data_IF_275501773462
#
_entry.id   IF_275501773462
#
_cell.length_a   1.000
_cell.length_b   1.000
_cell.length_c   1.000
_cell.angle_alpha   90.00
_cell.angle_beta   90.00
_cell.angle_gamma   90.00
#
_symmetry.space_group_name_H-M   'P 1'
#
loop_
_entity.id
_entity.type
_entity.pdbx_description
1 polymer ?
#
# COMPACT_ATOMS: atom_id res chain seq x y z
N UNK A 1 -1.14 23.13 10.20
CA UNK A 1 -1.13 21.38 10.05
C UNK A 1 -2.08 20.38 9.06
N UNK A 2 -3.92 20.60 9.05
CA UNK A 2 -4.83 20.21 8.49
C UNK A 2 -4.63 20.37 7.04
N UNK A 3 -4.35 21.93 6.66
CA UNK A 3 -4.09 22.08 4.80
C UNK A 3 -3.77 20.78 4.31
N UNK A 4 -2.23 20.63 5.12
CA UNK A 4 -1.32 19.82 4.32
C UNK A 4 -1.56 18.11 4.41
N UNK A 5 -2.11 18.09 5.82
CA UNK A 5 -3.10 16.30 5.33
C UNK A 5 -3.95 16.29 4.68
N UNK A 6 -4.98 17.11 4.59
CA UNK A 6 -6.04 16.76 3.42
C UNK A 6 -5.06 17.40 1.89
N UNK A 7 -3.84 17.67 1.42
CA UNK A 7 -3.45 17.45 0.22
C UNK A 7 -3.17 15.99 -0.22
N UNK A 8 -2.69 15.19 1.12
CA UNK A 8 -2.03 14.06 0.85
C UNK A 8 -3.59 13.03 1.30
N UNK A 9 -4.67 13.81 1.95
CA UNK A 9 -5.55 12.50 2.08
C UNK A 9 -6.52 12.14 1.02
N UNK A 10 -5.72 13.34 -0.27
CA UNK A 10 -7.00 12.46 -1.82
C UNK A 10 -5.96 11.80 -2.67
N UNK A 11 -4.73 11.13 -2.27
CA UNK A 11 -3.94 10.86 -3.22
C UNK A 11 -3.42 9.47 -2.76
N UNK A 12 -3.68 8.39 -2.75
CA UNK A 12 -4.03 7.07 -2.18
C UNK A 12 -2.24 6.20 -2.11
N UNK A 13 -1.53 6.86 -3.27
CA UNK A 13 0.14 6.53 -3.70
C UNK A 13 0.67 7.30 -2.81
N UNK A 14 0.56 7.93 -2.43
CA UNK A 14 0.96 9.56 -1.67
C UNK A 14 1.65 10.31 -3.02
N UNK A 15 2.46 11.20 -2.38
CA UNK A 15 2.67 12.53 -3.63
C UNK A 15 4.57 12.73 -2.78
N UNK A 16 5.07 12.86 -4.42
CA UNK A 16 6.61 13.60 -4.34
C UNK A 16 6.63 14.22 -3.80
N UNK A 17 7.99 14.95 -3.16
CA UNK A 17 7.80 16.48 -2.57
C UNK A 17 8.05 17.77 -3.53
N UNK A 18 7.69 17.32 -4.79
CA UNK A 18 7.20 18.57 -5.61
C UNK A 18 5.53 18.31 -5.74
N UNK A 19 5.26 17.48 -5.73
CA UNK A 19 3.47 17.57 -5.84
C UNK A 19 2.92 18.26 -4.87
N UNK A 20 3.81 17.51 -3.75
CA UNK A 20 3.02 18.78 -2.60
C UNK A 20 3.55 19.70 -2.44
N UNK A 21 4.38 20.22 -2.82
CA UNK A 21 4.77 21.65 -2.69
C UNK A 21 4.23 22.86 -3.90
N UNK A 22 3.83 21.82 -4.86
CA UNK A 22 2.99 22.69 -5.84
C UNK A 22 0.95 22.70 -5.35
N UNK A 23 0.36 21.29 -4.67
CA UNK A 23 -0.58 21.20 -4.50
C UNK A 23 -1.00 22.34 -3.03
N UNK A 24 0.18 22.70 -2.13
CA UNK A 24 -0.09 23.11 -0.62
C UNK A 24 0.80 24.96 -1.45
N UNK A 25 0.51 24.82 -2.08
CA UNK A 25 1.56 26.27 -3.09
C UNK A 25 2.62 26.68 -1.83
N UNK A 26 3.53 25.76 -1.88
CA UNK A 26 4.60 26.17 -0.95
C UNK A 26 5.76 26.11 -1.11
N UNK A 27 6.92 27.12 -0.98
CA UNK A 27 7.99 26.91 -1.62
C UNK A 27 8.59 25.58 -1.47
N UNK A 28 9.87 24.78 -2.35
CA UNK A 28 10.42 23.85 -2.29
C UNK A 28 11.67 23.61 -1.92
N UNK A 29 11.88 24.29 -0.74
CA UNK A 29 13.11 24.58 -0.03
C UNK A 29 13.07 23.86 1.38
N UNK A 30 14.13 24.18 2.30
CA UNK A 30 14.69 23.69 3.37
C UNK A 30 13.76 23.40 4.56
N UNK A 31 12.45 24.22 4.68
CA UNK A 31 11.45 24.38 5.70
C UNK A 31 10.53 23.41 5.29
N UNK A 32 10.22 23.13 3.69
CA UNK A 32 8.97 21.98 3.49
C UNK A 32 10.15 20.44 3.92
N UNK A 33 11.54 20.62 3.52
CA UNK A 33 11.75 19.01 4.04
C UNK A 33 12.15 19.23 5.52
N UNK A 34 11.98 20.06 6.26
CA UNK A 34 11.92 20.00 7.63
C UNK A 34 10.59 19.49 8.24
N UNK A 35 9.69 19.99 7.75
CA UNK A 35 8.19 19.90 8.04
C UNK A 35 7.49 18.45 7.33
N UNK A 36 7.97 17.64 6.42
CA UNK A 36 8.09 16.36 6.20
C UNK A 36 8.50 15.34 6.91
N UNK A 37 9.85 15.91 7.31
CA UNK A 37 10.71 15.01 8.52
C UNK A 37 10.10 15.23 10.15
N UNK A 38 9.01 16.52 10.20
CA UNK A 38 8.53 16.58 11.40
C UNK A 38 7.04 15.35 11.43
N UNK A 39 6.47 15.68 10.30
CA UNK A 39 5.24 14.66 10.20
C UNK A 39 5.34 13.40 10.02
N UNK A 40 6.73 13.08 9.59
CA UNK A 40 7.12 11.67 9.25
C UNK A 40 7.60 11.24 10.67
N UNK A 41 8.39 11.71 11.74
CA UNK A 41 9.00 11.51 12.88
C UNK A 41 7.31 11.35 14.12
N UNK A 42 6.89 11.99 13.50
CA UNK A 42 4.99 12.43 14.25
C UNK A 42 4.64 10.95 13.93
N UNK A 43 3.99 10.54 13.06
CA UNK A 43 3.57 9.24 12.70
C UNK A 43 2.46 9.63 11.21
N UNK A 44 2.43 11.54 11.24
CA UNK A 44 1.27 11.35 10.52
C UNK A 44 1.18 11.10 8.76
N UNK A 45 2.86 11.02 8.82
CA UNK A 45 2.56 10.43 7.49
C UNK A 45 3.76 9.34 7.04
N UNK A 46 3.85 8.55 6.19
CA UNK A 46 5.00 7.54 5.79
C UNK A 46 5.68 7.68 4.50
N UNK A 47 7.35 7.63 4.55
CA UNK A 47 7.70 7.62 3.12
C UNK A 47 7.42 6.11 2.50
N UNK A 48 7.29 6.21 1.46
CA UNK A 48 7.34 5.05 1.11
C UNK A 48 8.53 4.96 -0.42
N UNK A 49 9.54 4.16 -0.46
CA UNK A 49 10.78 4.33 -1.10
C UNK A 49 10.18 3.63 -2.80
N UNK A 50 10.58 3.85 -3.62
CA UNK A 50 10.50 3.21 -4.91
C UNK A 50 11.23 2.84 -5.35
N UNK A 51 11.26 1.28 -5.87
CA UNK A 51 11.80 0.01 -6.01
C UNK A 51 12.94 0.88 -7.14
N UNK A 52 14.43 0.30 -7.03
CA UNK A 52 15.61 0.91 -7.94
C UNK A 52 16.25 2.23 -7.64
N UNK A 53 15.52 3.14 -6.84
CA UNK A 53 15.70 4.59 -6.37
C UNK A 53 16.31 4.33 -4.57
N UNK A 54 17.34 4.85 -4.98
CA UNK A 54 18.02 5.02 -3.21
C UNK A 54 17.87 6.08 -3.23
N UNK A 55 17.32 7.38 -3.42
CA UNK A 55 17.47 8.63 -3.15
C UNK A 55 16.05 9.40 -3.58
N UNK A 56 16.34 9.32 -4.64
CA UNK A 56 15.03 10.30 -5.67
C UNK A 56 13.91 9.09 -5.57
N UNK A 57 12.37 9.82 -6.10
CA UNK A 57 11.01 9.48 -6.15
C UNK A 57 10.42 9.17 -4.74
N UNK A 58 11.40 9.35 -3.41
CA UNK A 58 10.02 9.00 -2.60
C UNK A 58 8.58 9.81 -2.31
N UNK A 59 7.43 8.97 -1.87
CA UNK A 59 6.61 9.35 -2.20
C UNK A 59 5.92 10.00 -0.52
N UNK A 60 5.41 10.96 -0.09
CA UNK A 60 4.81 10.83 0.74
C UNK A 60 3.90 10.44 0.82
N UNK A 61 3.09 9.46 1.84
CA UNK A 61 1.58 9.12 2.30
C UNK A 61 1.32 9.68 3.40
N UNK A 62 -0.12 10.02 3.74
CA UNK A 62 -0.84 10.00 5.04
C UNK A 62 -0.92 8.79 5.44
N UNK A 63 -0.20 8.43 6.97
CA UNK A 63 -0.59 6.95 7.58
C UNK A 63 -1.69 7.17 8.73
N UNK A 64 -2.00 8.45 9.31
CA UNK A 64 -2.56 8.70 10.55
C UNK A 64 -3.89 8.23 10.34
N UNK A 65 -4.52 6.91 10.93
CA UNK A 65 -5.63 6.54 10.67
C UNK A 65 -6.91 7.11 11.03
N UNK A 66 -6.59 8.12 11.85
CA UNK A 66 -7.85 9.49 12.76
C UNK A 66 -7.75 10.33 11.42
N UNK A 67 -6.68 10.62 11.36
CA UNK A 67 -6.57 11.90 10.16
C UNK A 67 -7.30 11.51 8.49
N UNK A 68 -7.34 10.18 7.99
CA UNK A 68 -7.36 9.61 6.83
C UNK A 68 -9.09 9.60 7.27
N UNK A 69 -9.77 9.11 8.43
CA UNK A 69 -10.92 9.09 8.74
C UNK A 69 -11.55 10.17 8.34
N UNK A 70 -10.92 11.54 9.55
CA UNK A 70 -11.47 12.78 9.73
C UNK A 70 -12.18 13.73 8.33
N UNK A 71 -10.99 13.20 7.44
CA UNK A 71 -10.91 13.98 6.43
C UNK A 71 -11.79 13.13 4.96
N UNK A 72 -12.08 11.86 5.70
CA UNK A 72 -13.15 11.20 4.49
C UNK A 72 -14.63 11.19 4.74
N UNK A 73 -14.51 11.26 6.13
CA UNK A 73 -16.01 10.81 6.65
C UNK A 73 -16.57 12.13 7.90
N UNK A 74 -15.81 12.49 8.61
CA UNK A 74 -15.81 13.35 9.86
C UNK A 74 -16.27 14.73 9.42
N UNK A 75 -15.20 15.61 8.36
CA UNK A 75 -15.45 16.97 7.80
C UNK A 75 -16.53 16.67 7.35
N UNK A 76 -16.79 16.62 6.35
CA UNK A 76 -18.27 17.01 5.94
C UNK A 76 -19.05 16.52 6.36
N UNK A 77 -19.09 15.48 7.20
CA UNK A 77 -20.78 15.17 8.00
C UNK A 77 -20.97 15.75 9.27
N UNK A 78 -19.83 16.67 9.92
CA UNK A 78 -20.02 17.31 11.06
C UNK A 78 -21.44 17.85 11.55
N UNK A 79 -22.08 17.21 12.91
CA UNK A 79 -23.92 17.55 13.20
C UNK A 79 -24.39 17.35 11.98
N UNK A 80 -24.29 16.37 10.99
CA UNK A 80 -25.47 16.17 10.37
C UNK A 80 -26.24 14.73 10.18
N UNK A 81 -25.47 13.86 10.52
CA UNK A 81 -25.84 12.33 11.00
C UNK A 81 -25.22 11.81 12.04
N UNK A 82 -25.39 11.15 13.41
CA UNK A 82 -24.77 10.92 14.03
C UNK A 82 -24.22 9.27 13.67
N UNK A 83 -25.73 8.82 13.07
CA UNK A 83 -25.05 7.44 13.09
C UNK A 83 -24.80 6.94 11.20
N UNK A 84 -24.21 8.10 10.69
CA UNK A 84 -23.42 7.90 9.69
C UNK A 84 -22.92 6.79 8.94
N UNK A 85 -21.95 6.36 9.91
CA UNK A 85 -21.14 4.86 9.91
C UNK A 85 -21.63 3.99 9.68
N UNK A 86 -23.38 3.60 10.58
CA UNK A 86 -24.04 2.50 10.50
C UNK A 86 -24.62 2.44 9.72
N UNK A 87 -25.00 3.84 8.75
CA UNK A 87 -25.99 4.49 7.55
C UNK A 87 -25.49 3.61 6.73
N UNK A 88 -23.36 3.86 6.24
CA UNK A 88 -22.84 3.47 5.25
C UNK A 88 -22.62 2.17 4.93
N UNK A 89 -22.87 0.98 5.36
CA UNK A 89 -22.41 -0.49 5.09
C UNK A 89 -22.21 -1.20 4.07
N UNK A 90 -22.63 -0.19 2.97
CA UNK A 90 -22.88 -0.90 2.04
C UNK A 90 -22.36 0.16 1.03
N UNK A 91 -21.58 1.32 1.22
CA UNK A 91 -21.31 2.65 0.50
C UNK A 91 -19.96 2.19 0.01
N UNK A 92 -19.73 2.52 -1.55
CA UNK A 92 -18.67 2.27 -2.16
C UNK A 92 -17.52 3.01 -1.09
N UNK A 93 -17.41 4.39 -0.63
CA UNK A 93 -16.71 5.24 -0.07
C UNK A 93 -16.38 4.17 0.88
N UNK A 94 -16.99 4.03 2.07
CA UNK A 94 -16.45 2.91 2.69
C UNK A 94 -15.78 2.04 2.37
N UNK A 95 -15.90 1.00 1.53
CA UNK A 95 -15.22 -0.27 0.54
C UNK A 95 -13.42 0.55 0.24
N UNK A 96 -13.96 1.41 -0.41
CA UNK A 96 -12.95 2.15 -0.86
C UNK A 96 -11.80 2.51 0.58
N UNK A 97 -11.82 2.84 1.24
CA UNK A 97 -11.44 3.26 2.74
C UNK A 97 -10.86 2.38 3.54
N UNK A 98 -11.66 1.08 3.71
CA UNK A 98 -11.25 -0.21 3.95
C UNK A 98 -10.10 -0.98 3.55
N UNK A 99 -10.47 -0.38 2.46
CA UNK A 99 -9.16 -1.29 1.29
C UNK A 99 -7.52 -0.49 1.36
N UNK A 100 -7.89 0.82 1.25
CA UNK A 100 -6.82 1.69 1.69
C UNK A 100 -6.36 1.37 3.12
N UNK A 101 -7.26 1.64 4.33
CA UNK A 101 -6.44 1.50 5.74
C UNK A 101 -5.84 -0.42 5.51
N UNK A 102 -6.47 -0.87 4.68
CA UNK A 102 -5.91 -2.59 5.24
C UNK A 102 -4.45 -2.45 4.68
N UNK A 103 -4.16 -1.82 3.15
CA UNK A 103 -3.28 -1.52 2.83
C UNK A 103 -2.27 -0.90 4.10
N UNK A 104 -2.33 0.18 4.62
CA UNK A 104 -1.42 1.06 5.74
C UNK A 104 -1.60 -0.35 6.80
N UNK A 105 -2.54 -1.21 7.03
CA UNK A 105 -1.97 -2.28 7.97
C UNK A 105 -1.06 -3.17 7.75
N UNK A 106 -1.18 -3.53 6.80
CA UNK A 106 -0.24 -4.44 5.98
C UNK A 106 1.15 -4.14 6.19
N UNK A 107 0.98 -2.63 5.81
CA UNK A 107 3.01 -1.72 5.22
C UNK A 107 3.33 -1.59 7.59
N UNK A 108 2.55 -1.68 8.01
CA UNK A 108 2.81 -1.14 9.45
C UNK A 108 3.20 -2.53 9.85
N UNK A 109 2.71 -3.65 9.62
CA UNK A 109 3.05 -5.05 10.08
C UNK A 109 3.80 -5.67 9.29
N UNK A 110 5.22 -5.15 8.71
CA UNK A 110 5.89 -5.57 7.93
C UNK A 110 6.57 -6.76 8.33
N UNK A 111 7.28 -6.45 9.56
CA UNK A 111 8.11 -7.75 10.45
C UNK A 111 7.30 -9.17 10.67
N UNK A 112 5.91 -8.83 10.79
CA UNK A 112 4.99 -9.99 11.23
C UNK A 112 4.87 -10.82 9.55
N UNK A 113 4.92 -10.27 8.42
CA UNK A 113 4.74 -10.98 6.79
C UNK A 113 5.95 -11.15 7.14
N UNK A 114 7.55 -10.83 7.43
CA UNK A 114 8.57 -11.47 7.02
C UNK A 114 8.02 -12.62 7.68
N UNK A 115 7.73 -12.49 9.34
CA UNK A 115 8.05 -14.11 9.98
C UNK A 115 7.38 -15.03 9.00
N UNK A 116 5.99 -14.29 8.73
CA UNK A 116 4.92 -15.46 8.09
C UNK A 116 5.54 -16.40 6.94
N UNK A 117 6.19 -15.43 6.27
CA UNK A 117 7.11 -16.05 4.91
C UNK A 117 8.29 -16.56 5.05
N UNK A 118 8.60 -16.70 6.69
CA UNK A 118 10.12 -17.35 7.11
C UNK A 118 11.01 -16.70 6.30
N UNK A 119 11.21 -15.27 6.38
CA UNK A 119 12.68 -14.34 5.71
C UNK A 119 13.01 -13.65 6.52
N UNK A 120 12.13 -13.10 7.85
CA UNK A 120 12.76 -12.26 8.97
C UNK A 120 14.53 -12.51 9.29
N UNK A 121 15.56 -13.58 9.22
CA UNK A 121 16.69 -13.53 9.02
C UNK A 121 17.20 -12.94 7.53
N UNK A 122 16.21 -12.61 6.64
CA UNK A 122 17.08 -12.31 4.80
C UNK A 122 17.13 -10.88 5.23
N UNK A 123 18.27 -10.39 4.79
CA UNK A 123 17.99 -8.94 4.29
C UNK A 123 17.12 -9.03 2.83
N UNK A 124 16.48 -7.45 3.69
CA UNK A 124 15.78 -7.07 2.49
C UNK A 124 15.17 -6.04 2.52
N UNK A 125 15.02 -5.29 1.45
CA UNK A 125 14.01 -3.48 1.30
C UNK A 125 13.09 -3.77 0.55
N UNK A 126 11.94 -2.89 1.34
CA UNK A 126 10.59 -2.60 1.07
C UNK A 126 10.60 -1.68 0.42
N UNK A 127 9.87 -1.73 -0.31
CA UNK A 127 9.68 -0.57 -1.79
C UNK A 127 8.28 -0.85 -2.16
N UNK A 128 8.08 0.50 -3.20
CA UNK A 128 6.89 0.53 -3.79
C UNK A 128 7.35 0.22 -5.53
N UNK A 129 6.73 0.09 -6.74
CA UNK A 129 6.90 0.56 -8.21
C UNK A 129 5.77 0.67 -8.43
N UNK A 130 5.43 1.09 -9.83
CA UNK A 130 4.91 1.66 -10.63
C UNK A 130 4.87 1.86 -12.14
N UNK A 131 4.11 1.83 -13.18
CA UNK A 131 4.87 1.82 -14.72
C UNK A 131 3.69 2.77 -15.11
N UNK A 132 3.32 3.82 -15.38
CA UNK A 132 2.28 4.55 -16.54
C UNK A 132 1.71 3.86 -17.41
N UNK A 133 0.49 3.59 -17.66
CA UNK A 133 0.31 2.82 -18.98
C UNK A 133 0.22 3.75 -20.20
N UNK A 134 0.53 3.14 -21.36
CA UNK A 134 0.76 4.21 -22.96
C UNK A 134 -0.30 3.76 -23.42
N UNK A 135 -0.34 4.22 -24.70
CA UNK A 135 -2.05 3.76 -25.41
C UNK A 135 -1.38 2.51 -26.46
N UNK A 136 -0.35 1.65 -25.75
CA UNK A 136 -0.03 0.69 -26.09
C UNK A 136 0.36 -0.71 -25.49
N UNK A 137 0.38 -0.26 -23.86
CA UNK A 137 0.65 -1.43 -22.56
C UNK A 137 0.11 -0.52 -21.40
N UNK A 138 -0.56 -1.79 -21.22
CA UNK A 138 -1.11 -1.79 -19.89
C UNK A 138 -0.50 -0.92 -18.61
N UNK A 139 -0.39 0.05 -18.03
CA UNK A 139 0.45 0.14 -16.29
C UNK A 139 0.08 -0.81 -15.60
N UNK A 140 0.89 -1.01 -14.71
CA UNK A 140 0.94 -1.64 -13.20
C UNK A 140 1.52 -1.23 -11.97
N UNK A 141 0.75 -1.29 -11.16
CA UNK A 141 1.19 -0.49 -9.56
C UNK A 141 1.23 -1.96 -8.86
N UNK A 142 2.94 -1.76 -8.08
CA UNK A 142 2.77 -2.72 -6.82
C UNK A 142 2.83 -1.88 -5.67
N UNK A 143 2.13 -1.85 -4.82
CA UNK A 143 1.86 -0.91 -3.24
C UNK A 143 3.20 -1.41 -2.73
N UNK A 144 3.90 -2.89 -2.51
CA UNK A 144 4.41 -3.34 -1.28
C UNK A 144 5.38 -4.32 -2.12
N UNK A 145 6.40 -4.60 -2.13
CA UNK A 145 7.54 -4.95 -2.86
C UNK A 145 8.74 -5.37 -1.69
N UNK A 146 8.89 -6.69 -1.84
CA UNK A 146 10.12 -6.85 -0.54
C UNK A 146 11.34 -7.41 -1.36
N UNK A 147 12.36 -6.83 -1.86
CA UNK A 147 13.27 -7.25 -2.26
C UNK A 147 14.59 -8.11 -1.57
N UNK A 148 14.57 -9.06 -1.41
CA UNK A 148 15.36 -10.17 -0.96
C UNK A 148 16.63 -10.30 -1.32
N UNK A 149 17.74 -10.35 -0.46
CA UNK A 149 19.07 -10.44 -1.00
C UNK A 149 19.31 -12.66 -1.48
N UNK A 150 18.74 -13.01 -0.81
CA UNK A 150 18.50 -14.58 -1.74
C UNK A 150 17.96 -14.41 -3.41
N UNK A 151 18.21 -13.48 -3.85
CA UNK A 151 17.60 -13.13 -5.07
C UNK A 151 15.83 -13.73 -5.23
N UNK A 152 15.50 -13.31 -4.35
CA UNK A 152 13.57 -13.28 -4.38
C UNK A 152 13.26 -12.09 -4.76
N UNK A 153 12.05 -11.43 -4.98
CA UNK A 153 11.60 -10.40 -4.89
C UNK A 153 9.62 -10.85 -4.65
N UNK A 154 9.26 -10.62 -3.01
CA UNK A 154 8.00 -10.97 -2.91
C UNK A 154 7.53 -10.00 -3.69
N UNK A 155 6.62 -9.88 -4.23
CA UNK A 155 5.34 -8.67 -4.98
C UNK A 155 3.46 -9.36 -3.70
N UNK A 156 3.53 -8.54 -2.63
CA UNK A 156 2.75 -8.53 -2.12
C UNK A 156 1.57 -7.36 -2.65
N UNK A 157 0.73 -8.25 -2.50
CA UNK A 157 -0.78 -7.75 -3.07
C UNK A 157 -2.17 -7.75 -1.88
N UNK A 158 -2.60 -6.40 -1.29
CA UNK A 158 -2.98 -6.44 0.07
C UNK A 158 -4.76 -6.51 -0.83
N UNK A 159 -5.30 -7.49 0.00
CA UNK A 159 -6.60 -7.68 -0.37
C UNK A 159 -7.28 -6.87 0.94
N UNK A 160 -8.16 -6.10 0.99
CA UNK A 160 -9.65 -6.49 2.22
C UNK A 160 -10.99 -6.98 1.43
N UNK A 161 -11.19 -7.87 2.21
CA UNK A 161 -13.19 -8.70 2.07
C UNK A 161 -13.44 -8.99 3.30
N UNK A 162 -14.51 -8.94 2.83
CA UNK A 162 -15.49 -9.39 4.58
C UNK A 162 -15.43 -11.11 4.56
N UNK A 163 -14.99 -11.54 3.64
CA UNK A 163 -15.02 -13.07 3.60
C UNK A 163 -13.88 -13.82 2.54
N UNK A 164 -13.68 -15.18 2.61
CA UNK A 164 -12.46 -15.17 1.88
C UNK A 164 -12.21 -14.87 0.58
N UNK A 165 -11.08 -14.51 -0.17
CA UNK A 165 -10.79 -13.55 -1.15
C UNK A 165 -10.75 -15.02 -2.33
N UNK A 166 -11.79 -14.32 -3.33
CA UNK A 166 -11.68 -15.36 -4.67
C UNK A 166 -11.44 -14.95 -5.49
N UNK A 167 -9.81 -15.52 -6.46
CA UNK A 167 -9.26 -14.94 -7.33
C UNK A 167 -10.36 -14.98 -8.73
N UNK A 168 -10.90 -14.41 -9.16
CA UNK A 168 -11.21 -14.53 -10.68
C UNK A 168 -10.69 -14.29 -11.59
N UNK A 169 -10.99 -15.02 -13.12
CA UNK A 169 -10.07 -15.35 -14.10
C UNK A 169 -9.25 -13.79 -14.87
N UNK A 170 -9.89 -12.57 -14.11
CA UNK A 170 -9.50 -11.50 -14.59
C UNK A 170 -8.57 -10.74 -13.60
N UNK A 171 -8.70 -11.05 -12.31
CA UNK A 171 -7.84 -11.05 -11.27
C UNK A 171 -6.65 -11.29 -11.55
N UNK A 172 -6.49 -12.69 -11.50
CA UNK A 172 -5.24 -13.81 -12.13
C UNK A 172 -4.87 -13.07 -13.39
N UNK A 173 -5.49 -12.82 -14.25
CA UNK A 173 -4.91 -12.16 -15.69
C UNK A 173 -4.07 -10.82 -15.17
N UNK A 174 -4.77 -9.85 -14.42
CA UNK A 174 -3.87 -8.77 -13.68
C UNK A 174 -2.76 -8.82 -12.90
N UNK A 175 -2.75 -10.07 -11.94
CA UNK A 175 -1.31 -10.74 -11.33
C UNK A 175 -0.30 -10.98 -12.36
N UNK A 176 -0.90 -11.59 -13.32
CA UNK A 176 -0.25 -11.75 -14.47
C UNK A 176 0.63 -10.85 -14.77
N UNK A 177 0.23 -9.90 -15.72
CA UNK A 177 0.47 -8.83 -15.59
C UNK A 177 1.45 -7.85 -14.61
N UNK A 178 1.00 -7.52 -13.75
CA UNK A 178 1.85 -6.95 -13.26
C UNK A 178 3.35 -7.41 -12.87
N UNK A 179 3.29 -8.51 -12.71
CA UNK A 179 4.45 -9.68 -12.80
C UNK A 179 5.18 -9.29 -14.09
N UNK A 180 4.69 -9.43 -15.17
CA UNK A 180 5.51 -9.66 -16.45
C UNK A 180 5.61 -7.53 -16.66
N UNK A 181 5.10 -6.85 -16.75
CA UNK A 181 4.98 -5.69 -16.78
C UNK A 181 6.86 -4.89 -15.71
N UNK A 182 6.45 -5.15 -14.41
CA UNK A 182 7.20 -5.52 -13.60
C UNK A 182 8.66 -5.87 -13.90
N UNK A 183 8.51 -7.42 -14.26
CA UNK A 183 10.01 -8.05 -14.73
C UNK A 183 10.61 -7.05 -16.52
N UNK A 184 10.08 -6.77 -17.03
CA UNK A 184 10.48 -5.95 -18.22
C UNK A 184 10.68 -4.64 -17.84
N UNK A 185 9.91 -3.88 -17.62
CA UNK A 185 10.59 -2.37 -16.86
C UNK A 185 12.27 -2.58 -16.42
N UNK A 186 12.04 -3.38 -15.37
CA UNK A 186 13.16 -3.17 -14.56
C UNK A 186 14.34 -4.30 -14.66
N UNK A 187 13.87 -4.83 -15.68
CA UNK A 187 15.35 -6.25 -16.17
C UNK A 187 15.29 -7.32 -14.98
N UNK A 188 14.57 -7.21 -14.08
CA UNK A 188 15.27 -7.87 -12.95
C UNK A 188 15.31 -9.52 -12.96
N UNK A 189 16.24 -10.20 -12.96
CA UNK A 189 16.80 -11.79 -13.09
C UNK A 189 16.24 -12.45 -12.23
N UNK A 190 15.78 -11.20 -10.50
CA UNK A 190 15.81 -12.59 -9.63
C UNK A 190 13.95 -13.50 -9.98
N UNK A 191 14.01 -14.37 -8.74
CA UNK A 191 12.38 -14.90 -8.94
C UNK A 191 11.12 -13.89 -8.17
N UNK A 192 10.15 -13.85 -8.81
CA UNK A 192 9.15 -13.52 -8.33
C UNK A 192 8.13 -14.07 -8.00
N UNK A 193 7.89 -13.82 -6.27
CA UNK A 193 7.12 -14.64 -5.65
C UNK A 193 5.85 -13.84 -5.64
N UNK A 194 4.48 -13.96 -6.04
CA UNK A 194 3.26 -13.27 -5.51
C UNK A 194 2.92 -14.01 -4.24
N UNK A 195 2.69 -13.02 -3.22
CA UNK A 195 2.27 -13.24 -2.45
C UNK A 195 1.35 -12.30 -1.89
N UNK A 196 0.27 -13.19 -1.46
CA UNK A 196 -1.88 -12.04 -1.04
C UNK A 196 -1.37 -11.96 0.47
N UNK A 197 -1.99 -10.43 1.16
CA UNK A 197 -2.46 -10.38 1.96
C UNK A 197 -3.52 -10.07 1.93
N UNK A 198 -4.43 -11.17 3.01
CA UNK A 198 -6.16 -10.63 3.11
C UNK A 198 -6.63 -11.17 4.15
N UNK A 199 -7.85 -10.82 4.55
CA UNK A 199 -8.36 -10.46 5.65
C UNK A 199 -8.78 -11.87 6.25
N UNK A 200 -9.53 -12.96 5.22
CA UNK A 200 -9.80 -14.18 5.76
C UNK A 200 -8.80 -15.11 4.98
N UNK A 201 -8.22 -15.22 4.42
CA UNK A 201 -7.33 -15.91 3.30
C UNK A 201 -7.73 -15.97 1.99
N UNK A 202 -7.40 -16.58 0.97
CA UNK A 202 -7.62 -17.05 -0.33
C UNK A 202 -8.35 -18.26 -0.41
N UNK A 203 -9.65 -17.90 -1.31
CA UNK A 203 -10.81 -19.24 -1.59
C UNK A 203 -9.87 -20.26 -2.58
N UNK A 204 -9.32 -21.47 -2.50
CA UNK A 204 -8.97 -22.00 -3.42
C UNK A 204 -9.54 -22.42 -4.56
N UNK A 205 -9.02 -22.14 -5.91
CA UNK A 205 -9.53 -22.48 -7.19
C UNK A 205 -8.69 -22.17 -8.15
N UNK A 206 -8.75 -22.57 -9.10
CA UNK A 206 -8.00 -22.42 -10.51
C UNK A 206 -7.07 -21.61 -10.34
N UNK A 207 -7.45 -20.59 -10.21
CA UNK A 207 -6.64 -18.90 -10.47
C UNK A 207 -5.57 -18.66 -9.00
N UNK A 208 -5.97 -18.98 -7.94
CA UNK A 208 -5.17 -19.25 -6.91
C UNK A 208 -3.82 -19.75 -7.03
N UNK A 209 -3.89 -20.63 -7.86
CA UNK A 209 -2.32 -21.35 -7.90
C UNK A 209 -1.25 -20.84 -8.45
N UNK A 210 -1.45 -19.05 -8.87
CA UNK A 210 -0.63 -18.22 -9.14
C UNK A 210 0.02 -17.47 -7.86
N UNK A 211 -0.44 -17.80 -6.90
CA UNK A 211 0.15 -17.20 -5.72
C UNK A 211 0.90 -17.70 -5.21
N UNK A 212 1.85 -17.86 -4.92
CA UNK A 212 2.77 -18.82 -3.88
C UNK A 212 2.90 -18.74 -2.72
N UNK A 213 2.03 -17.22 -2.16
CA UNK A 213 2.01 -17.68 -0.33
C UNK A 213 0.59 -16.67 -0.18
N UNK A 214 0.16 -17.50 0.87
CA UNK A 214 -1.19 -16.04 1.41
C UNK A 214 -0.99 -15.75 2.94
N UNK A 215 -1.06 -14.81 3.07
CA UNK A 215 -0.71 -14.13 4.36
C UNK A 215 -2.55 -13.90 5.24
N UNK A 216 -3.08 -13.79 6.42
CA UNK A 216 -4.39 -13.38 6.66
C UNK A 216 -4.01 -12.18 7.78
N UNK A 217 -5.08 -11.62 8.29
CA UNK A 217 -5.01 -10.49 8.85
C UNK A 217 -4.47 -10.85 10.55
N UNK A 218 -5.19 -11.73 11.34
CA UNK A 218 -4.89 -12.60 11.97
C UNK A 218 -2.85 -12.85 12.46
N UNK A 219 -2.41 -13.29 11.33
CA UNK A 219 -1.33 -13.44 11.16
C UNK A 219 -0.37 -12.30 11.34
N UNK A 220 -0.78 -11.25 10.95
CA UNK A 220 -0.17 -9.93 11.09
C UNK A 220 -0.09 -9.50 12.83
N UNK A 221 -1.17 -9.89 13.54
CA UNK A 221 -1.26 -10.09 15.23
C UNK A 221 -0.74 -11.00 15.76
N UNK A 222 -0.22 -12.35 15.22
CA UNK A 222 0.67 -13.22 16.42
C UNK A 222 1.32 -12.28 17.02
N UNK A 223 1.84 -12.79 17.99
CA UNK A 223 2.89 -12.48 19.32
C UNK A 223 3.81 -13.00 18.78
N UNK A 224 5.07 -11.43 19.05
CA UNK A 224 6.57 -12.31 18.60
C UNK A 224 6.76 -13.37 20.11
N UNK A 225 7.46 -14.25 19.46
CA UNK A 225 8.05 -15.09 20.49
C UNK A 225 8.82 -14.58 21.43
N UNK A 226 8.83 -14.08 21.85
CA UNK A 226 10.05 -13.76 23.37
C UNK A 226 11.12 -14.23 23.64
#
# INVERSE_FOLDING_TARGET
MLFRSEALSKIKSGLERSEIAEATKLPSNGDLTSMLSNLEQSGFIRINARFGNKSRGKTYQLADYFTMFYFRFIRDNHGKDEHFWSNTTDNPTRNSWQGLTFEQVCKDHISQIKKKLGISGILSTVSAWSKKGNNTETGAQIDMLIDRRDHVISLCEDKFSTQQYEINKEYDGSLKNKVAVFRESTGTKKTIQVVMVTTYGIKPNKYSNYVGRSIQLDDLFEKEDT
#
